data_IF_905674031151
#
_entry.id   IF_905674031151
#
_cell.length_a   1.000
_cell.length_b   1.000
_cell.length_c   1.000
_cell.angle_alpha   90.00
_cell.angle_beta   90.00
_cell.angle_gamma   90.00
#
_symmetry.space_group_name_H-M   'P 1'
#
loop_
_entity.id
_entity.type
_entity.pdbx_description
1 polymer ?
#
# COMPACT_ATOMS: atom_id res chain seq x y z
N UNK A 1 -21.29 21.92 -12.88
CA UNK A 1 -22.19 22.01 -11.84
C UNK A 1 -20.95 22.39 -10.77
N UNK A 2 -21.58 22.86 -9.45
CA UNK A 2 -20.56 23.25 -8.32
C UNK A 2 -20.49 22.07 -7.64
N UNK A 3 -19.43 21.69 -6.93
CA UNK A 3 -19.01 20.16 -6.32
C UNK A 3 -19.41 20.86 -5.12
N UNK A 4 -19.58 19.76 -4.23
CA UNK A 4 -20.24 19.78 -2.79
C UNK A 4 -19.00 19.49 -1.97
N UNK A 5 -18.36 20.53 -1.74
CA UNK A 5 -17.00 20.65 -0.94
C UNK A 5 -17.40 21.19 0.27
N UNK A 6 -16.85 20.28 1.49
CA UNK A 6 -17.44 20.80 3.22
C UNK A 6 -15.68 21.10 3.57
N UNK A 7 -15.85 22.13 4.36
CA UNK A 7 -14.24 22.05 4.90
C UNK A 7 -14.98 22.83 6.48
N UNK A 8 -14.54 22.23 7.61
CA UNK A 8 -14.96 22.42 8.69
C UNK A 8 -13.51 22.17 9.59
N UNK A 9 -13.90 22.99 10.86
CA UNK A 9 -12.83 22.69 11.67
C UNK A 9 -13.11 21.26 12.97
N UNK A 10 -12.07 20.72 13.15
CA UNK A 10 -11.92 19.69 14.00
C UNK A 10 -11.58 19.73 14.99
N UNK A 11 -12.11 19.80 16.69
CA UNK A 11 -12.13 20.07 17.93
C UNK A 11 -11.50 18.48 18.10
N UNK A 12 -10.56 18.32 17.40
CA UNK A 12 -9.34 16.73 18.32
C UNK A 12 -8.53 17.30 19.20
N UNK A 13 -7.42 16.51 20.19
CA UNK A 13 -6.33 16.62 20.33
C UNK A 13 -5.26 16.16 18.88
N UNK A 14 -4.41 16.90 18.33
CA UNK A 14 -3.22 16.51 17.52
C UNK A 14 -2.87 15.66 17.79
N UNK A 15 -2.43 14.29 16.61
CA UNK A 15 -1.93 12.84 16.67
C UNK A 15 -0.72 12.95 17.92
N UNK A 16 0.26 14.00 17.21
CA UNK A 16 1.68 14.19 18.07
C UNK A 16 1.18 14.82 19.53
N UNK A 17 0.39 14.95 20.00
CA UNK A 17 -0.32 15.82 21.11
C UNK A 17 -0.91 14.78 22.03
N UNK A 18 -1.30 13.46 21.06
CA UNK A 18 -2.01 12.46 22.00
C UNK A 18 -1.48 11.53 22.83
N UNK A 19 -1.27 10.91 24.05
CA UNK A 19 -0.30 10.02 24.50
C UNK A 19 -0.43 8.82 24.35
N UNK A 20 -1.02 8.19 23.39
CA UNK A 20 -0.67 6.83 22.94
C UNK A 20 -1.11 7.14 21.46
N UNK A 21 0.05 6.18 20.37
CA UNK A 21 -0.53 6.08 18.49
C UNK A 21 0.13 5.25 18.40
N UNK A 22 -0.45 4.42 17.76
CA UNK A 22 0.18 2.84 17.29
C UNK A 22 0.12 3.24 15.41
N UNK A 23 1.07 2.62 15.05
CA UNK A 23 1.70 3.04 13.55
C UNK A 23 1.78 1.38 13.40
N UNK A 24 1.50 0.55 11.72
CA UNK A 24 1.90 -0.60 11.36
C UNK A 24 2.42 0.28 9.98
N UNK A 25 3.41 -0.93 9.41
CA UNK A 25 4.01 -1.40 7.74
C UNK A 25 4.14 -2.63 7.25
N UNK A 26 3.60 -3.33 6.66
CA UNK A 26 3.84 -4.16 6.18
C UNK A 26 4.65 -3.56 4.93
N UNK A 27 5.91 -4.54 4.60
CA UNK A 27 6.95 -4.08 3.67
C UNK A 27 6.58 -5.09 2.54
N UNK A 28 7.53 -4.96 1.38
CA UNK A 28 7.19 -5.51 -0.04
C UNK A 28 6.62 -7.29 -0.03
N UNK A 29 7.74 -7.74 0.75
CA UNK A 29 7.60 -9.39 0.88
C UNK A 29 6.93 -9.87 2.20
N UNK A 30 5.84 -9.11 2.83
CA UNK A 30 4.82 -9.45 3.76
C UNK A 30 3.70 -10.07 2.77
N UNK A 31 2.89 -11.19 3.37
CA UNK A 31 2.34 -12.20 2.29
C UNK A 31 1.04 -11.35 1.86
N UNK A 32 0.46 -9.99 2.76
CA UNK A 32 -0.59 -8.70 2.21
C UNK A 32 -0.25 -8.49 1.25
N UNK A 33 1.07 -7.97 1.87
CA UNK A 33 1.95 -6.53 0.44
C UNK A 33 1.55 -7.46 -0.69
N UNK A 34 2.64 -8.95 -0.92
CA UNK A 34 2.85 -9.27 -1.93
C UNK A 34 1.43 -9.64 -2.63
N UNK A 35 -0.13 -10.15 -1.93
CA UNK A 35 -0.99 -9.92 -2.71
C UNK A 35 -1.69 -8.36 -3.10
N UNK A 36 -1.60 -7.34 -3.05
CA UNK A 36 -1.59 -6.52 -2.84
C UNK A 36 -0.73 -5.74 -4.20
N UNK A 37 0.44 -6.06 -4.66
CA UNK A 37 1.13 -5.43 -5.47
C UNK A 37 1.18 -6.52 -6.82
N UNK A 38 1.28 -7.86 -6.39
CA UNK A 38 0.26 -8.67 -7.42
C UNK A 38 -0.93 -8.55 -8.15
N UNK A 39 -1.94 -8.14 -7.18
CA UNK A 39 -3.51 -7.20 -7.70
C UNK A 39 -3.34 -6.10 -8.67
N UNK A 40 -2.33 -5.31 -7.80
CA UNK A 40 -1.91 -3.82 -8.71
C UNK A 40 -1.13 -4.43 -10.15
N UNK A 41 -0.30 -4.92 -10.21
CA UNK A 41 0.41 -5.42 -11.57
C UNK A 41 -0.01 -6.03 -12.58
N UNK A 42 -1.10 -6.95 -12.22
CA UNK A 42 -1.95 -7.37 -13.05
C UNK A 42 -2.78 -6.54 -13.46
N UNK A 43 -3.66 -5.14 -12.81
CA UNK A 43 -4.44 -4.42 -13.10
C UNK A 43 -3.69 -3.13 -14.01
N UNK A 44 -2.51 -3.09 -13.60
CA UNK A 44 -1.27 -1.90 -15.18
C UNK A 44 -1.23 -2.99 -16.00
N UNK A 45 -1.24 -3.97 -16.20
CA UNK A 45 -0.77 -5.12 -17.30
C UNK A 45 -1.77 -5.66 -18.30
N UNK A 46 -2.93 -5.38 -17.48
CA UNK A 46 -4.32 -5.21 -18.40
C UNK A 46 -4.66 -4.05 -19.12
N UNK A 47 -4.49 -2.74 -18.26
CA UNK A 47 -4.62 -1.42 -18.54
C UNK A 47 -3.57 -0.90 -20.14
N UNK A 48 -2.29 -2.18 -19.81
CA UNK A 48 -1.48 -1.26 -20.94
C UNK A 48 -2.10 -2.69 -22.66
N UNK A 49 -2.71 -3.65 -22.36
CA UNK A 49 -3.32 -4.39 -23.33
C UNK A 49 -4.33 -3.89 -23.55
N UNK A 50 -5.60 -3.16 -22.77
CA UNK A 50 -6.61 -3.21 -22.99
C UNK A 50 -6.39 -1.88 -23.87
N UNK A 51 -5.47 -0.83 -23.64
CA UNK A 51 -4.84 0.60 -24.60
C UNK A 51 -4.36 0.09 -25.67
N UNK A 52 -3.55 -0.75 -25.89
CA UNK A 52 -2.19 -1.05 -27.11
C UNK A 52 -3.74 -2.19 -28.35
N UNK A 53 -4.38 -2.50 -27.79
CA UNK A 53 -5.69 -3.21 -28.89
C UNK A 53 -6.92 -2.86 -28.85
N UNK A 54 -7.05 -1.86 -27.83
CA UNK A 54 -8.93 -1.03 -28.06
C UNK A 54 -8.72 0.18 -27.70
N UNK A 55 -7.07 0.48 -27.61
CA UNK A 55 -7.11 2.30 -27.55
C UNK A 55 -7.68 2.96 -26.13
N UNK A 56 -8.53 2.03 -25.00
CA UNK A 56 -8.75 2.63 -24.15
C UNK A 56 -8.43 1.48 -23.03
N UNK A 57 -8.62 1.85 -22.12
CA UNK A 57 -8.92 0.69 -20.59
C UNK A 57 -9.94 0.41 -20.51
N UNK A 58 -10.44 -1.08 -20.94
CA UNK A 58 -11.55 -1.48 -20.58
C UNK A 58 -12.06 -2.17 -18.73
N UNK A 59 -13.19 -2.74 -18.77
CA UNK A 59 -13.58 -2.82 -16.93
C UNK A 59 -12.99 -3.91 -16.66
N UNK A 60 -12.21 -4.17 -15.45
CA UNK A 60 -11.39 -5.65 -15.07
C UNK A 60 -11.61 -4.65 -13.53
N UNK A 61 -11.81 -5.20 -12.59
CA UNK A 61 -11.33 -4.94 -10.97
C UNK A 61 -10.72 -6.59 -10.35
N UNK A 62 -9.15 -6.35 -10.15
CA UNK A 62 -8.39 -7.69 -9.73
C UNK A 62 -7.60 -8.07 -8.51
N UNK A 63 -8.45 -7.19 -7.72
CA UNK A 63 -8.77 -6.65 -6.30
C UNK A 63 -8.85 -7.91 -5.36
N UNK A 64 -8.47 -9.65 -5.66
CA UNK A 64 -9.17 -10.89 -5.06
C UNK A 64 -7.92 -11.33 -5.03
N UNK A 65 -7.13 -10.84 -5.08
CA UNK A 65 -5.73 -12.25 -5.12
C UNK A 65 -5.64 -12.80 -3.54
N UNK A 66 -5.34 -13.65 -3.42
CA UNK A 66 -5.35 -15.14 -2.67
C UNK A 66 -3.57 -15.79 -2.59
N UNK A 67 -3.07 -15.79 -1.42
CA UNK A 67 -1.60 -16.30 -1.13
C UNK A 67 -2.31 -17.29 0.14
N UNK A 68 -1.97 -18.51 -0.33
CA UNK A 68 -2.27 -19.97 0.86
C UNK A 68 -0.58 -20.28 0.94
N UNK A 69 0.35 -20.27 1.63
CA UNK A 69 1.99 -20.64 2.36
C UNK A 69 1.71 -21.84 1.85
N UNK A 70 3.39 -21.67 1.77
CA UNK A 70 3.94 -23.18 1.51
C UNK A 70 4.30 -24.02 2.26
N UNK A 71 5.48 -24.44 2.78
CA UNK A 71 6.27 -24.70 3.31
C UNK A 71 8.12 -24.76 3.63
N UNK A 72 8.51 -24.73 4.10
CA UNK A 72 10.18 -24.69 4.40
C UNK A 72 10.64 -25.68 5.29
N UNK A 73 12.23 -25.33 4.79
CA UNK A 73 12.99 -25.95 5.94
C UNK A 73 14.38 -25.09 5.67
N UNK A 74 14.25 -23.55 6.42
CA UNK A 74 15.05 -22.61 6.49
C UNK A 74 16.89 -22.98 7.42
N UNK A 75 17.28 -22.76 6.91
CA UNK A 75 18.79 -23.30 7.36
C UNK A 75 20.08 -22.14 6.92
N UNK A 76 21.09 -21.89 7.77
CA UNK A 76 22.17 -21.53 7.62
C UNK A 76 22.61 -21.99 6.75
N UNK A 77 23.82 -21.25 5.61
CA UNK A 77 24.15 -21.90 4.43
C UNK A 77 23.16 -22.33 3.26
N UNK A 78 21.79 -22.38 3.35
CA UNK A 78 20.56 -22.50 2.25
C UNK A 78 18.96 -22.78 2.97
N UNK A 79 18.73 -24.17 3.03
CA UNK A 79 17.67 -24.55 3.22
C UNK A 79 16.55 -24.85 1.70
N UNK A 80 15.34 -25.17 2.11
CA UNK A 80 14.63 -25.97 1.18
C UNK A 80 13.55 -25.73 0.92
N UNK A 81 12.45 -25.17 -0.33
CA UNK A 81 10.93 -25.08 0.09
C UNK A 81 10.48 -26.34 -0.33
N UNK A 82 9.51 -27.06 0.73
CA UNK A 82 9.41 -28.14 0.77
C UNK A 82 7.96 -28.21 -0.22
N UNK A 83 6.97 -27.33 -0.04
CA UNK A 83 5.85 -27.35 -0.66
C UNK A 83 5.49 -26.01 -1.11
N UNK A 84 5.40 -25.67 -2.57
CA UNK A 84 5.33 -24.27 -2.97
C UNK A 84 4.41 -23.53 -2.76
N UNK A 85 4.57 -22.38 -2.40
CA UNK A 85 3.54 -21.23 -2.30
C UNK A 85 2.35 -21.18 -3.16
N UNK A 86 1.06 -21.19 -3.22
CA UNK A 86 -0.04 -21.29 -3.69
C UNK A 86 -0.73 -20.08 -4.03
N UNK A 87 -0.85 -19.55 -4.86
CA UNK A 87 -1.33 -18.09 -5.87
C UNK A 87 -2.32 -18.35 -6.25
N UNK A 88 -3.80 -17.73 -5.95
CA UNK A 88 -4.65 -17.40 -6.97
C UNK A 88 -5.37 -16.16 -7.58
N UNK A 89 -5.11 -15.60 -8.64
CA UNK A 89 -5.27 -14.90 -9.07
C UNK A 89 -7.32 -14.63 -9.21
N UNK A 90 -7.40 -13.75 -8.61
CA UNK A 90 -9.28 -13.59 -8.81
C UNK A 90 -9.73 -12.21 -9.40
N UNK A 91 -10.69 -12.30 -9.93
CA UNK A 91 -11.11 -10.70 -10.35
C UNK A 91 -12.07 -10.92 -11.70
N UNK A 92 -12.67 -9.71 -12.57
CA UNK A 92 -13.57 -9.68 -13.68
C UNK A 92 -12.22 -9.09 -14.39
N UNK A 93 -12.40 -9.11 -15.72
CA UNK A 93 -11.73 -8.90 -16.82
C UNK A 93 -12.71 -8.88 -18.43
N UNK A 94 -12.26 -7.68 -18.75
CA UNK A 94 -13.11 -7.75 -20.37
C UNK A 94 -12.34 -8.30 -20.82
N UNK A 95 -12.51 -10.27 -21.70
CA UNK A 95 -12.19 -10.78 -22.25
C UNK A 95 -12.09 -10.65 -23.97
N UNK A 96 -13.19 -10.06 -24.23
CA UNK A 96 -13.66 -9.42 -25.89
C UNK A 96 -14.06 -8.24 -25.79
N UNK A 97 -14.10 -7.64 -26.74
CA UNK A 97 -14.00 -6.14 -27.22
C UNK A 97 -14.53 -5.98 -28.57
N UNK A 98 -15.54 -5.56 -29.13
CA UNK A 98 -15.48 -5.48 -30.61
C UNK A 98 -14.91 -6.44 -31.09
N UNK A 99 -15.04 -7.96 -30.57
CA UNK A 99 -14.55 -8.67 -31.65
C UNK A 99 -12.77 -9.22 -31.54
N UNK A 100 -12.79 -8.35 -31.23
CA UNK A 100 -11.25 -8.11 -30.34
C UNK A 100 -11.06 -9.06 -29.09
N UNK A 101 -10.40 -10.13 -29.17
CA UNK A 101 -10.33 -11.61 -27.96
C UNK A 101 -8.62 -10.70 -27.33
N UNK A 102 -8.87 -10.71 -25.99
CA UNK A 102 -7.63 -10.28 -24.89
C UNK A 102 -7.86 -10.82 -24.30
N UNK A 103 -6.11 -11.43 -24.16
CA UNK A 103 -5.64 -12.24 -23.63
C UNK A 103 -5.57 -12.31 -22.21
N UNK A 104 -6.31 -12.29 -21.28
CA UNK A 104 -6.12 -11.51 -19.92
C UNK A 104 -5.62 -12.59 -19.06
N UNK A 105 -5.52 -13.57 -19.27
CA UNK A 105 -5.73 -14.83 -18.07
C UNK A 105 -4.48 -15.27 -18.32
N UNK A 106 -3.73 -14.86 -19.09
CA UNK A 106 -1.94 -14.87 -19.80
C UNK A 106 -1.50 -13.89 -19.39
N UNK A 107 -1.90 -12.69 -20.06
CA UNK A 107 -1.46 -11.21 -19.31
C UNK A 107 -1.18 -11.42 -17.76
N UNK A 108 -2.60 -11.64 -17.00
CA UNK A 108 -2.06 -11.35 -15.25
C UNK A 108 -1.30 -12.42 -15.02
N UNK A 109 -1.04 -13.96 -15.93
CA UNK A 109 -0.19 -14.71 -15.03
C UNK A 109 1.56 -14.55 -15.40
N UNK A 110 1.70 -13.81 -16.86
CA UNK A 110 3.06 -13.03 -17.02
C UNK A 110 3.08 -12.10 -16.04
N UNK A 111 2.28 -10.94 -15.78
CA UNK A 111 2.69 -9.84 -14.74
C UNK A 111 2.97 -10.31 -13.21
N UNK A 112 2.39 -11.24 -12.97
CA UNK A 112 2.36 -11.46 -12.02
C UNK A 112 3.77 -12.46 -11.71
N UNK A 113 3.94 -13.23 -12.55
CA UNK A 113 5.00 -13.71 -12.05
C UNK A 113 6.91 -12.85 -12.61
N UNK A 114 6.24 -11.80 -13.35
CA UNK A 114 7.34 -10.67 -13.38
C UNK A 114 7.39 -9.89 -12.12
N UNK A 115 6.36 -9.71 -11.56
CA UNK A 115 6.24 -8.69 -10.31
C UNK A 115 6.77 -10.05 -9.05
N UNK A 116 6.90 -10.88 -9.11
CA UNK A 116 7.03 -11.41 -8.11
C UNK A 116 9.07 -12.12 -8.03
N UNK A 117 9.58 -12.12 -9.60
CA UNK A 117 10.99 -12.29 -9.90
C UNK A 117 11.64 -10.63 -9.66
N UNK A 118 10.84 -9.55 -9.81
CA UNK A 118 11.39 -8.13 -9.29
C UNK A 118 11.29 -8.08 -8.08
N UNK A 119 10.66 -8.44 -6.95
CA UNK A 119 10.07 -8.42 -5.74
C UNK A 119 10.29 -8.83 -5.15
N UNK A 120 10.54 -10.16 -5.01
CA UNK A 120 10.83 -11.49 -4.19
C UNK A 120 12.87 -12.07 -4.59
N UNK A 121 13.55 -11.88 -4.48
CA UNK A 121 14.65 -12.15 -5.31
C UNK A 121 15.36 -13.46 -4.82
N UNK A 122 14.97 -13.84 -3.82
CA UNK A 122 15.37 -14.99 -3.14
C UNK A 122 14.56 -16.93 -3.53
N UNK A 123 12.72 -15.69 -4.25
CA UNK A 123 12.37 -16.69 -4.49
C UNK A 123 12.51 -17.41 -5.87
N UNK A 124 12.41 -18.73 -6.04
CA UNK A 124 12.62 -19.10 -7.76
C UNK A 124 10.70 -19.50 -8.32
N UNK A 125 10.05 -18.34 -8.41
CA UNK A 125 8.70 -18.30 -9.59
C UNK A 125 8.60 -20.03 -9.86
N UNK A 126 9.32 -20.45 -10.95
CA UNK A 126 8.92 -21.45 -11.28
C UNK A 126 8.90 -23.01 -10.30
N UNK A 127 9.80 -22.64 -9.50
CA UNK A 127 10.00 -24.23 -8.31
C UNK A 127 9.08 -23.91 -7.26
N UNK A 128 9.13 -22.79 -6.85
CA UNK A 128 8.30 -21.97 -5.38
C UNK A 128 6.91 -21.64 -5.22
N UNK A 129 6.93 -21.93 -6.60
CA UNK A 129 4.97 -21.10 -6.68
C UNK A 129 4.27 -22.20 -7.42
N UNK A 130 3.26 -21.97 -6.97
CA UNK A 130 2.19 -22.49 -7.51
C UNK A 130 1.07 -21.53 -8.34
N UNK A 131 0.83 -20.99 -8.94
CA UNK A 131 0.18 -19.43 -9.88
C UNK A 131 -0.82 -19.95 -10.90
N UNK A 132 -2.17 -19.34 -10.46
CA UNK A 132 -3.68 -19.94 -11.01
C UNK A 132 -4.26 -18.69 -11.32
N UNK A 133 -5.09 -18.71 -11.75
CA UNK A 133 -5.73 -17.56 -12.37
C UNK A 133 -7.07 -17.74 -12.79
N UNK A 134 -8.02 -16.83 -11.92
CA UNK A 134 -9.66 -17.54 -12.32
C UNK A 134 -10.50 -15.76 -12.62
N UNK A 135 -9.89 -15.18 -13.30
CA UNK A 135 -10.63 -14.14 -14.00
C UNK A 135 -11.99 -14.18 -14.46
N UNK A 136 -12.92 -13.54 -14.00
CA UNK A 136 -14.29 -13.91 -14.38
C UNK A 136 -14.18 -13.07 -15.38
N UNK A 137 -15.46 -13.10 -16.09
CA UNK A 137 -15.54 -12.36 -17.30
C UNK A 137 -16.78 -11.03 -16.52
N UNK A 138 -16.35 -9.23 -17.03
CA UNK A 138 -16.68 -8.87 -16.09
C UNK A 138 -17.86 -7.95 -17.60
N UNK A 139 -18.95 -7.41 -16.65
CA UNK A 139 -19.79 -6.98 -18.13
C UNK A 139 -19.39 -5.84 -18.87
N UNK A 140 -19.91 -6.25 -20.22
CA UNK A 140 -19.41 -5.42 -21.75
C UNK A 140 -20.67 -4.24 -21.31
N UNK A 141 -21.20 -4.55 -20.98
CA UNK A 141 -22.28 -3.29 -20.81
C UNK A 141 -22.08 -1.91 -20.56
N UNK A 142 -20.76 -1.40 -19.78
CA UNK A 142 -20.10 -0.29 -19.51
C UNK A 142 -19.63 0.75 -20.55
N UNK A 143 -20.23 0.20 -21.83
CA UNK A 143 -19.90 0.73 -23.38
C UNK A 143 -20.07 2.48 -22.62
N UNK A 144 -21.26 2.66 -22.21
CA UNK A 144 -21.80 4.20 -21.61
C UNK A 144 -20.65 4.89 -20.79
N UNK A 145 -20.02 4.28 -20.31
CA UNK A 145 -18.63 4.57 -19.31
C UNK A 145 -17.52 5.16 -19.88
N UNK A 146 -17.49 4.89 -20.82
CA UNK A 146 -16.33 4.81 -21.57
C UNK A 146 -16.58 6.38 -22.89
N UNK A 147 -17.26 6.04 -22.86
CA UNK A 147 -17.29 7.46 -24.41
C UNK A 147 -17.90 8.89 -23.20
N UNK A 148 -17.76 8.94 -22.01
CA UNK A 148 -18.04 10.16 -21.31
C UNK A 148 -16.75 10.71 -21.39
N UNK A 149 -16.45 12.66 -20.58
CA UNK A 149 -15.43 12.90 -20.66
C UNK A 149 -14.81 12.55 -19.18
N UNK A 150 -16.00 12.23 -18.04
CA UNK A 150 -15.18 12.16 -16.74
C UNK A 150 -16.22 10.61 -16.72
N UNK A 151 -15.70 9.54 -16.45
CA UNK A 151 -16.27 8.34 -16.26
C UNK A 151 -17.54 8.40 -15.13
N UNK A 152 -18.49 7.94 -15.11
CA UNK A 152 -19.61 7.77 -14.02
C UNK A 152 -18.67 6.61 -13.05
N UNK A 153 -18.89 7.09 -11.66
CA UNK A 153 -18.29 5.81 -10.45
C UNK A 153 -18.98 4.84 -10.71
N UNK A 154 -18.05 3.55 -10.20
CA UNK A 154 -18.49 2.74 -10.52
C UNK A 154 -19.28 1.48 -9.04
N UNK A 155 -19.02 2.47 -7.59
CA UNK A 155 -19.96 2.01 -6.60
C UNK A 155 -20.48 3.47 -5.85
N UNK A 156 -21.05 3.17 -4.89
CA UNK A 156 -21.03 4.12 -3.77
C UNK A 156 -20.13 3.59 -2.89
N UNK A 157 -18.39 4.57 -3.06
CA UNK A 157 -17.62 4.02 -1.77
C UNK A 157 -16.76 5.24 -1.67
N UNK A 158 -16.15 4.68 -0.26
CA UNK A 158 -15.44 6.26 -0.03
C UNK A 158 -13.69 5.88 -0.16
N UNK A 159 -12.56 7.63 0.02
CA UNK A 159 -11.60 7.36 -0.15
C UNK A 159 -11.19 8.27 1.32
N UNK A 160 -10.24 7.82 2.00
CA UNK A 160 -9.48 8.78 3.10
C UNK A 160 -8.50 8.71 2.48
N UNK A 161 -7.96 10.11 3.06
CA UNK A 161 -6.46 10.57 3.55
C UNK A 161 -6.25 11.63 4.10
N UNK A 162 -5.08 11.91 4.35
CA UNK A 162 -4.70 12.60 6.08
C UNK A 162 -2.99 13.18 5.30
N UNK A 163 -2.67 14.51 6.18
CA UNK A 163 -1.42 14.83 6.13
C UNK A 163 -1.54 15.98 7.55
N UNK A 164 -0.01 16.88 7.57
CA UNK A 164 0.87 15.54 7.54
C UNK A 164 1.06 14.52 8.34
N UNK A 165 2.14 13.61 8.02
CA UNK A 165 2.53 12.22 8.61
C UNK A 165 2.92 12.75 10.29
N UNK A 166 2.65 12.18 10.77
CA UNK A 166 3.53 12.23 12.52
C UNK A 166 4.74 12.01 12.40
N UNK A 167 6.10 12.14 13.37
CA UNK A 167 6.92 11.27 13.41
C UNK A 167 7.06 10.05 13.84
N UNK A 168 5.96 9.35 14.65
CA UNK A 168 5.72 8.31 14.57
C UNK A 168 5.27 7.18 13.16
N UNK A 169 4.46 8.00 12.29
CA UNK A 169 3.83 7.46 11.08
C UNK A 169 5.00 7.47 10.22
N UNK A 170 5.97 8.62 9.70
CA UNK A 170 7.20 8.68 8.94
C UNK A 170 8.56 8.03 9.42
N UNK A 171 8.72 7.63 10.62
CA UNK A 171 9.82 6.53 11.28
C UNK A 171 9.26 4.95 10.74
N UNK A 172 8.18 4.72 10.92
CA UNK A 172 7.76 3.24 10.75
C UNK A 172 7.35 3.18 9.06
N UNK A 173 7.31 4.35 8.10
CA UNK A 173 7.29 4.33 6.58
C UNK A 173 8.64 4.17 6.40
N UNK A 174 9.44 5.19 7.18
CA UNK A 174 11.40 4.98 6.70
C UNK A 174 11.96 3.91 7.48
N UNK A 175 11.28 3.12 8.39
CA UNK A 175 12.69 1.97 8.67
C UNK A 175 12.42 1.06 7.79
N UNK A 176 11.25 0.82 7.01
CA UNK A 176 11.06 -0.50 5.88
C UNK A 176 11.57 0.15 4.80
N UNK A 177 11.40 1.30 4.50
CA UNK A 177 12.86 1.85 3.42
C UNK A 177 13.92 1.88 3.62
N UNK A 178 14.38 1.86 4.78
CA UNK A 178 15.80 1.49 5.09
C UNK A 178 16.33 0.40 5.10
N UNK A 179 15.32 -0.50 5.46
CA UNK A 179 15.67 -2.17 4.97
C UNK A 179 15.47 -2.64 4.16
N UNK A 180 14.99 -2.04 3.01
CA UNK A 180 15.07 -2.47 1.61
C UNK A 180 16.30 -1.57 0.72
N UNK A 181 16.59 -0.77 1.07
CA UNK A 181 17.70 -0.13 0.87
C UNK A 181 19.11 -1.18 1.05
N UNK A 182 19.19 -1.39 3.01
CA UNK A 182 20.00 -1.68 3.85
C UNK A 182 20.43 -3.33 2.72
N UNK A 183 19.21 -3.92 2.30
CA UNK A 183 19.34 -5.15 1.35
C UNK A 183 20.05 -5.32 0.24
N UNK A 184 20.70 -4.13 -0.66
CA UNK A 184 21.43 -3.79 -1.64
C UNK A 184 22.72 -4.30 -1.10
N UNK A 185 23.26 -4.30 0.20
CA UNK A 185 24.61 -4.28 0.93
C UNK A 185 24.29 -5.68 1.73
N UNK A 186 23.38 -5.59 2.51
CA UNK A 186 23.08 -7.20 3.18
C UNK A 186 22.29 -7.63 2.54
N UNK A 187 22.49 -9.23 1.99
CA UNK A 187 22.01 -9.56 1.18
C UNK A 187 21.16 -10.63 1.76
N UNK A 188 21.63 -10.85 3.23
CA UNK A 188 20.62 -11.77 4.39
C UNK A 188 19.38 -11.23 4.72
N UNK A 189 18.93 -9.72 4.19
CA UNK A 189 17.83 -9.02 4.25
C UNK A 189 16.89 -9.62 3.28
N UNK A 190 15.75 -10.06 3.91
CA UNK A 190 14.63 -10.75 2.86
C UNK A 190 13.52 -9.46 3.00
N UNK A 191 12.88 -9.57 2.24
CA UNK A 191 11.62 -8.95 1.68
C UNK A 191 10.21 -8.49 2.82
N UNK A 192 10.34 -9.27 3.02
CA UNK A 192 9.29 -9.16 4.39
C UNK A 192 9.87 -8.76 5.51
N UNK A 193 9.42 -7.99 5.73
CA UNK A 193 9.54 -6.98 6.69
C UNK A 193 7.92 -6.77 7.38
N UNK A 194 8.24 -6.41 9.02
CA UNK A 194 7.23 -5.63 9.28
C UNK A 194 7.67 -4.89 10.24
N UNK A 195 7.09 -3.63 10.50
CA UNK A 195 7.18 -2.23 11.14
C UNK A 195 5.94 -1.92 11.92
N UNK A 196 5.96 -1.83 13.26
CA UNK A 196 4.94 -1.77 14.44
C UNK A 196 5.60 -0.88 15.56
N UNK A 197 5.43 0.48 14.96
CA UNK A 197 4.94 1.91 15.86
C UNK A 197 4.16 1.63 16.82
N UNK A 198 5.13 2.11 18.18
CA UNK A 198 3.98 2.48 19.75
C UNK A 198 4.82 3.13 20.00
N UNK A 199 3.86 4.60 19.95
CA UNK A 199 4.23 5.90 20.76
C UNK A 199 3.70 5.81 22.27
N UNK A 200 4.62 5.99 22.98
CA UNK A 200 4.05 6.13 24.48
C UNK A 200 4.46 7.67 25.27
N UNK A 201 3.76 8.57 24.61
CA UNK A 201 4.35 10.08 25.53
C UNK A 201 5.68 10.27 24.67
N UNK A 202 7.08 10.40 24.99
CA UNK A 202 8.14 11.17 24.84
C UNK A 202 8.74 9.54 24.32
N UNK A 203 8.23 8.55 24.29
CA UNK A 203 9.31 6.97 23.88
C UNK A 203 8.40 6.47 22.82
N UNK A 204 9.22 6.34 21.66
CA UNK A 204 8.91 5.31 20.62
C UNK A 204 9.53 4.19 20.43
N UNK A 205 8.52 2.91 20.61
CA UNK A 205 9.13 1.58 20.23
C UNK A 205 8.66 0.99 19.08
N UNK A 206 10.16 0.54 18.22
CA UNK A 206 9.73 0.35 16.76
C UNK A 206 9.84 -1.21 16.98
N UNK A 207 8.82 -2.17 16.99
CA UNK A 207 9.01 -3.74 17.43
C UNK A 207 9.20 -3.78 15.11
N UNK A 208 10.31 -4.64 15.23
CA UNK A 208 10.34 -5.15 13.48
C UNK A 208 11.13 -6.01 13.27
N UNK A 209 10.03 -6.83 12.84
CA UNK A 209 9.83 -8.62 12.16
C UNK A 209 10.58 -8.34 10.82
N UNK A 210 11.93 -8.56 10.66
CA UNK A 210 12.66 -8.72 9.20
C UNK A 210 12.77 -10.18 9.06
N UNK A 211 12.62 -10.91 7.92
CA UNK A 211 12.93 -12.47 6.98
C UNK A 211 14.91 -12.36 7.18
N UNK A 212 14.82 -13.09 7.29
CA UNK A 212 16.54 -13.42 7.17
C UNK A 212 16.84 -14.80 6.28
N UNK A 213 17.44 -14.30 5.16
CA UNK A 213 17.73 -15.37 4.47
C UNK A 213 19.01 -16.59 4.33
N UNK A 214 18.23 -17.10 5.11
CA UNK A 214 19.76 -17.90 5.41
C UNK A 214 20.62 -18.39 4.70
N UNK A 215 20.76 -18.66 2.96
CA UNK A 215 22.14 -18.64 2.18
C UNK A 215 23.08 -17.76 2.55
N UNK A 216 22.59 -16.63 3.17
CA UNK A 216 23.67 -15.64 3.59
C UNK A 216 24.35 -15.11 4.57
N UNK A 217 23.57 -16.29 5.80
CA UNK A 217 24.43 -16.65 6.79
C UNK A 217 24.89 -17.71 7.14
N UNK A 218 25.89 -17.83 7.65
CA UNK A 218 27.00 -18.92 7.95
C UNK A 218 26.63 -19.52 9.42
N UNK A 219 25.93 -18.67 10.30
CA UNK A 219 25.96 -19.40 11.80
C UNK A 219 24.70 -18.36 12.14
N UNK A 220 24.47 -19.23 13.57
CA UNK A 220 23.98 -18.14 14.96
C UNK A 220 24.84 -17.05 15.22
N UNK A 221 25.67 -16.69 14.96
CA UNK A 221 26.63 -15.59 15.77
C UNK A 221 26.49 -14.52 14.37
N UNK A 222 26.32 -14.93 13.10
CA UNK A 222 26.35 -14.04 11.72
C UNK A 222 24.89 -13.40 12.00
N UNK A 223 24.21 -14.10 12.49
CA UNK A 223 22.99 -14.04 12.40
C UNK A 223 22.15 -12.53 13.62
N UNK A 224 23.11 -13.00 14.82
CA UNK A 224 22.73 -12.03 15.80
C UNK A 224 23.69 -10.62 15.34
N UNK A 225 25.26 -10.59 14.80
CA UNK A 225 25.58 -9.72 14.62
C UNK A 225 25.21 -8.65 13.59
N UNK A 226 23.97 -9.29 12.58
CA UNK A 226 23.41 -8.41 11.46
C UNK A 226 22.14 -8.03 12.05
N UNK A 227 21.48 -8.77 13.03
CA UNK A 227 20.69 -8.64 13.55
C UNK A 227 20.51 -7.15 14.21
N UNK A 228 21.63 -7.47 15.50
CA UNK A 228 22.13 -5.84 15.97
C UNK A 228 22.51 -4.38 14.81
N UNK A 229 23.47 -5.44 14.15
CA UNK A 229 23.56 -4.11 12.78
C UNK A 229 22.41 -2.87 12.74
N UNK A 230 21.57 -3.78 12.20
CA UNK A 230 19.91 -3.46 11.65
C UNK A 230 19.18 -2.55 12.63
N UNK A 231 19.41 -2.67 14.11
CA UNK A 231 18.67 -2.50 15.24
C UNK A 231 19.30 -1.29 15.42
N UNK A 232 20.61 -0.89 15.15
CA UNK A 232 21.59 0.36 15.56
C UNK A 232 21.14 1.18 14.40
N UNK A 233 21.03 1.01 13.11
CA UNK A 233 21.06 1.29 11.58
C UNK A 233 19.57 2.17 11.52
N UNK A 234 18.50 1.34 12.35
CA UNK A 234 17.31 1.70 12.25
C UNK A 234 17.01 3.24 13.16
N UNK A 235 17.87 2.41 15.01
CA UNK A 235 17.36 3.95 16.07
C UNK A 235 18.32 4.58 15.02
N UNK A 236 19.53 4.85 14.36
CA UNK A 236 19.83 6.44 14.16
C UNK A 236 19.22 6.73 12.71
N UNK A 237 18.65 5.99 12.31
CA UNK A 237 17.80 6.81 10.87
C UNK A 237 16.43 7.30 11.80
N UNK A 238 15.97 6.96 12.61
CA UNK A 238 14.77 7.46 13.73
C UNK A 238 15.11 8.52 14.32
N UNK A 239 15.85 8.37 14.90
CA UNK A 239 16.64 9.75 15.50
C UNK A 239 16.71 10.88 14.67
N UNK A 240 16.44 10.95 13.50
CA UNK A 240 16.73 11.77 12.52
C UNK A 240 15.09 12.51 12.13
N UNK A 241 14.14 12.27 12.80
CA UNK A 241 12.89 12.30 12.44
C UNK A 241 12.23 12.74 14.04
N UNK A 242 12.92 12.84 15.21
CA UNK A 242 12.06 12.83 16.33
C UNK A 242 13.74 13.17 17.58
N UNK A 243 13.39 14.09 18.62
CA UNK A 243 13.78 13.95 20.15
C UNK A 243 13.30 12.88 20.84
N UNK A 244 12.25 12.02 20.34
CA UNK A 244 11.74 11.16 21.60
C UNK A 244 12.70 10.43 22.13
N UNK A 245 12.51 9.55 22.92
CA UNK A 245 13.47 8.13 23.29
C UNK A 245 12.77 7.40 22.23
N UNK A 246 14.04 6.57 21.47
CA UNK A 246 13.66 5.44 20.77
C UNK A 246 14.47 3.65 21.08
N UNK A 247 13.00 2.85 21.40
CA UNK A 247 13.74 1.81 21.21
C UNK A 247 13.52 0.79 19.83
N UNK A 248 14.20 -0.05 19.76
CA UNK A 248 14.31 -0.60 18.42
C UNK A 248 14.39 -2.17 18.97
N UNK A 249 13.23 -3.21 18.64
CA UNK A 249 13.39 -4.80 18.79
C UNK A 249 13.55 -5.15 17.13
N UNK A 250 14.51 -5.84 17.29
CA UNK A 250 14.31 -7.10 16.09
C UNK A 250 13.92 -8.28 15.73
N UNK A 251 13.26 -9.06 15.80
CA UNK A 251 13.03 -9.97 15.85
C UNK A 251 12.51 -10.69 16.99
N UNK A 252 11.73 -10.21 17.46
CA UNK A 252 11.11 -10.16 19.31
C UNK A 252 10.71 -11.41 19.51
N UNK A 253 10.41 -12.41 18.45
CA UNK A 253 9.79 -13.60 19.07
C UNK A 253 11.04 -15.04 18.73
N UNK A 254 12.40 -14.50 18.35
CA UNK A 254 13.47 -15.05 18.51
C UNK A 254 13.71 -15.69 19.56
N UNK A 255 14.30 -17.16 19.68
CA UNK A 255 14.62 -17.80 20.64
C UNK A 255 16.05 -18.39 19.95
N UNK A 256 16.81 -17.60 20.80
CA UNK A 256 18.34 -17.66 19.90
C UNK A 256 18.80 -19.14 20.82
N UNK A 257 18.40 -19.43 21.98
CA UNK A 257 18.82 -20.86 22.62
C UNK A 257 18.31 -21.76 22.05
N UNK A 258 17.33 -22.10 21.85
CA UNK A 258 17.08 -22.93 21.25
C UNK A 258 16.77 -22.87 19.43
N UNK A 259 17.59 -21.66 18.64
CA UNK A 259 17.93 -21.47 17.60
C UNK A 259 16.33 -21.23 17.16
N UNK A 260 15.32 -21.07 17.37
CA UNK A 260 13.64 -20.63 17.11
C UNK A 260 13.87 -19.16 16.27
N UNK A 261 14.78 -18.92 15.05
CA UNK A 261 14.77 -17.64 14.48
C UNK A 261 14.00 -17.46 13.03
N UNK A 262 13.64 -16.03 12.84
CA UNK A 262 12.89 -15.86 12.13
C UNK A 262 13.74 -15.88 10.39
N UNK A 263 14.37 -16.65 10.14
CA UNK A 263 14.85 -17.34 9.04
C UNK A 263 14.08 -18.31 7.85
N UNK A 264 14.50 -17.59 6.92
CA UNK A 264 14.23 -17.84 5.55
C UNK A 264 14.72 -18.39 4.27
N UNK A 265 13.99 -19.08 3.29
CA UNK A 265 14.72 -19.68 2.39
C UNK A 265 14.73 -18.52 0.96
N UNK A 266 13.50 -17.83 1.12
CA UNK A 266 13.05 -16.95 -0.18
C UNK A 266 13.35 -15.34 -0.04
N UNK A 267 13.22 -14.94 1.69
CA UNK A 267 13.20 -13.68 1.96
C UNK A 267 11.48 -13.31 2.54
N UNK A 268 10.54 -14.29 2.54
CA UNK A 268 9.00 -14.00 2.91
C UNK A 268 8.68 -15.07 3.67
N UNK A 269 7.48 -14.92 4.33
CA UNK A 269 7.25 -15.71 5.04
C UNK A 269 5.75 -16.89 4.59
N UNK A 270 5.73 -16.29 3.23
CA UNK A 270 4.76 -17.10 2.99
C UNK A 270 5.36 -18.41 2.52
N UNK A 271 6.66 -18.86 2.85
CA UNK A 271 7.01 -20.05 2.20
C UNK A 271 6.85 -20.72 3.19
N UNK A 272 6.35 -20.70 4.81
CA UNK A 272 6.00 -21.21 5.80
C UNK A 272 5.19 -20.94 7.18
N UNK A 273 4.02 -20.56 6.25
CA UNK A 273 2.46 -20.59 6.75
C UNK A 273 1.75 -19.34 7.31
N UNK A 274 2.44 -18.84 6.77
CA UNK A 274 1.30 -17.31 6.53
C UNK A 274 0.92 -16.86 5.54
N UNK A 275 -1.05 -16.76 5.21
CA UNK A 275 -1.15 -16.85 4.32
C UNK A 275 -1.42 -14.75 3.59
N UNK A 276 -1.82 -14.62 2.92
CA UNK A 276 -1.69 -13.37 1.80
C UNK A 276 -2.87 -13.08 1.41
N UNK A 277 -3.48 -11.59 1.60
CA UNK A 277 -5.23 -11.36 0.77
C UNK A 277 -4.86 -9.95 0.55
N UNK A 278 -5.48 -9.28 -0.72
CA UNK A 278 -5.42 -8.05 -0.84
C UNK A 278 -6.29 -7.32 -0.22
N UNK A 279 -5.46 -6.05 0.37
CA UNK A 279 -6.37 -4.73 0.77
C UNK A 279 -6.26 -5.07 2.95
N UNK A 280 -5.91 -6.50 2.68
CA UNK A 280 -5.51 -6.60 4.33
C UNK A 280 -3.85 -6.66 4.91
N UNK A 281 -3.50 -5.40 3.86
CA UNK A 281 -1.93 -4.52 4.19
C UNK A 281 -2.45 -3.19 4.26
N UNK A 282 -1.30 -2.22 4.02
CA UNK A 282 -1.58 -0.90 4.41
C UNK A 282 -2.44 -0.55 3.69
N UNK A 283 -2.63 0.86 3.77
CA UNK A 283 -4.08 1.92 3.34
C UNK A 283 -3.00 2.68 2.00
N UNK A 284 -3.45 3.04 0.78
CA UNK A 284 -2.83 4.02 0.11
C UNK A 284 -1.90 4.93 0.52
N UNK A 285 -1.85 5.32 1.49
CA UNK A 285 -0.45 6.53 2.13
C UNK A 285 0.67 5.32 2.32
N UNK A 286 0.54 4.24 2.38
CA UNK A 286 1.59 3.01 2.85
C UNK A 286 1.68 2.73 4.12
N UNK A 287 0.66 3.02 5.13
CA UNK A 287 0.47 2.79 7.03
C UNK A 287 -1.19 2.03 6.93
N UNK A 288 -0.75 1.66 8.05
CA UNK A 288 -2.01 1.28 9.06
C UNK A 288 -1.99 1.85 10.06
N UNK A 289 -2.66 3.19 10.53
CA UNK A 289 -2.73 4.18 11.36
C UNK A 289 -4.28 4.42 11.98
N UNK A 290 -4.05 3.10 13.36
CA UNK A 290 -5.79 3.09 13.93
C UNK A 290 -6.05 4.31 14.52
N UNK A 291 -4.96 5.57 14.82
CA UNK A 291 -5.63 6.27 15.44
C UNK A 291 -5.85 8.11 14.25
N UNK A 292 -6.00 7.85 12.95
CA UNK A 292 -6.43 8.28 11.94
C UNK A 292 -7.68 7.68 11.26
N UNK A 293 -8.40 8.46 10.30
CA UNK A 293 -9.73 7.78 10.30
C UNK A 293 -8.73 7.09 8.85
N UNK A 294 -9.78 5.95 8.49
CA UNK A 294 -8.78 5.04 7.20
C UNK A 294 -9.99 4.45 6.40
N UNK A 295 -9.90 4.10 5.29
CA UNK A 295 -10.97 3.31 4.37
C UNK A 295 -10.73 2.67 4.12
N UNK A 296 -11.68 1.21 4.31
CA UNK A 296 -11.84 -0.21 3.96
C UNK A 296 -11.17 -0.78 2.66
N UNK A 297 -11.80 0.42 1.85
CA UNK A 297 -11.90 -0.16 0.37
C UNK A 297 -9.83 -0.45 -0.05
N UNK A 298 -9.80 -1.43 -0.45
CA UNK A 298 -8.74 -1.82 -0.64
C UNK A 298 -8.50 -1.20 -2.13
N UNK A 299 -7.17 -0.32 -2.34
CA UNK A 299 -7.11 0.18 -4.08
C UNK A 299 -6.02 -0.65 -4.98
N UNK A 300 -5.20 -1.59 -4.08
CA UNK A 300 -4.70 -1.97 -5.41
C UNK A 300 -5.66 -3.09 -6.31
N UNK A 301 -5.53 -3.22 -8.07
CA UNK A 301 -6.21 -4.33 -8.30
C UNK A 301 -7.39 -3.41 -9.12
N UNK A 302 -7.82 -2.69 -8.05
CA UNK A 302 -8.49 -2.29 -9.20
C UNK A 302 -9.07 -0.71 -10.32
N UNK A 303 -9.98 -1.21 -11.12
CA UNK A 303 -9.20 -0.31 -12.29
C UNK A 303 -9.32 0.70 -11.96
N UNK A 304 -8.33 1.63 -12.69
CA UNK A 304 -8.07 3.07 -12.27
C UNK A 304 -8.99 3.85 -12.92
N UNK A 305 -9.98 3.63 -13.70
CA UNK A 305 -10.78 4.90 -14.82
C UNK A 305 -12.09 5.12 -13.52
N UNK A 306 -12.74 4.42 -13.03
CA UNK A 306 -13.97 4.83 -12.78
C UNK A 306 -13.95 4.19 -11.06
N UNK A 307 -13.43 3.32 -10.83
CA UNK A 307 -13.36 2.99 -9.07
C UNK A 307 -12.93 3.60 -8.04
N UNK A 308 -13.86 4.32 -7.33
CA UNK A 308 -13.89 5.14 -6.63
C UNK A 308 -12.90 5.28 -5.31
N UNK A 309 -13.16 3.98 -4.61
CA UNK A 309 -12.75 2.96 -3.75
C UNK A 309 -10.75 3.24 -4.18
N UNK A 310 -10.40 3.14 -5.33
CA UNK A 310 -8.92 3.62 -5.74
C UNK A 310 -8.92 4.84 -5.86
N UNK A 311 -9.39 5.90 -6.46
CA UNK A 311 -9.41 6.99 -6.83
C UNK A 311 -9.53 7.97 -6.26
N UNK A 312 -10.49 7.66 -5.22
CA UNK A 312 -10.51 8.62 -4.28
C UNK A 312 -9.61 8.72 -2.68
N UNK A 313 -9.30 7.66 -2.81
CA UNK A 313 -8.04 7.01 -1.69
C UNK A 313 -6.61 7.80 -2.32
N UNK A 314 -6.37 7.92 -3.61
CA UNK A 314 -5.36 8.36 -3.90
C UNK A 314 -5.65 9.71 -3.87
N UNK A 315 -6.20 10.00 -4.32
CA UNK A 315 -6.63 12.05 -4.41
C UNK A 315 -6.95 12.33 -3.23
N UNK A 316 -7.33 11.69 -2.11
CA UNK A 316 -7.91 12.13 -0.92
C UNK A 316 -6.23 12.41 -0.02
N UNK A 317 -5.23 11.53 -0.33
CA UNK A 317 -3.61 11.65 -0.20
C UNK A 317 -3.17 12.50 -0.87
N UNK A 318 -3.11 12.76 -1.61
CA UNK A 318 -2.82 14.21 -2.57
C UNK A 318 -3.14 15.29 -2.45
N UNK A 319 -4.22 15.22 -2.23
CA UNK A 319 -4.95 16.50 -1.63
C UNK A 319 -4.54 16.84 -0.45
N UNK A 320 -4.54 15.74 1.00
CA UNK A 320 -4.19 16.33 2.27
C UNK A 320 -2.36 16.66 2.04
N UNK A 321 -1.90 16.06 1.92
CA UNK A 321 -0.19 16.49 1.03
C UNK A 321 -0.09 17.68 0.82
N UNK A 322 -1.05 18.05 -0.18
CA UNK A 322 -0.95 19.34 -0.50
C UNK A 322 -1.17 20.53 -0.13
N UNK A 323 -2.40 20.35 0.73
CA UNK A 323 -2.73 21.47 2.11
C UNK A 323 -1.81 21.54 2.83
N UNK A 324 -1.05 20.61 3.44
CA UNK A 324 -0.66 20.41 4.90
C UNK A 324 1.23 21.46 4.08
N UNK A 325 1.24 21.20 3.05
CA UNK A 325 2.96 21.43 2.28
C UNK A 325 2.63 23.34 2.01
N UNK A 326 1.09 23.56 1.33
CA UNK A 326 1.26 25.00 0.69
C UNK A 326 0.18 26.07 2.22
N UNK A 327 -0.49 25.31 2.75
CA UNK A 327 -1.26 25.97 3.50
C UNK A 327 -0.76 26.39 5.15
N UNK A 328 -0.12 27.59 5.30
CA UNK A 328 0.37 27.85 6.72
C UNK A 328 -1.44 27.72 7.66
N UNK A 329 -0.47 27.25 8.74
CA UNK A 329 -1.99 27.31 10.34
C UNK A 329 -2.53 26.00 9.88
N UNK A 330 -2.80 25.00 9.42
CA UNK A 330 -2.83 23.86 9.24
C UNK A 330 -1.54 22.51 10.03
N UNK A 331 -2.15 22.35 11.22
CA UNK A 331 -1.50 20.88 12.19
C UNK A 331 -2.03 19.89 11.25
N UNK A 332 -3.20 19.46 11.05
CA UNK A 332 -3.57 18.35 10.73
C UNK A 332 -4.57 18.55 9.35
N UNK A 333 -5.00 18.04 8.56
CA UNK A 333 -6.19 17.83 7.73
C UNK A 333 -6.38 16.22 7.19
N UNK A 334 -7.80 15.82 7.60
CA UNK A 334 -8.24 14.76 6.98
C UNK A 334 -9.51 14.91 5.94
N UNK A 335 -9.15 14.55 4.59
CA UNK A 335 -9.83 14.48 3.21
C UNK A 335 -11.34 13.37 3.23
N UNK A 336 -12.18 13.51 3.19
CA UNK A 336 -13.09 12.64 3.24
C UNK A 336 -13.93 12.39 1.65
N UNK A 337 -14.32 11.49 0.63
CA UNK A 337 -14.59 11.54 -0.26
C UNK A 337 -15.73 10.46 -0.32
N UNK A 338 -16.62 10.82 -0.44
CA UNK A 338 -17.81 10.11 -1.07
C UNK A 338 -18.38 10.11 -2.08
N UNK A 339 -18.42 8.52 -2.79
CA UNK A 339 -19.19 8.67 -4.39
C UNK A 339 -20.73 8.59 -4.32
N UNK A 340 -21.35 8.47 -4.91
CA UNK A 340 -22.72 8.07 -5.30
C UNK A 340 -22.44 6.89 -6.69
N UNK A 341 -23.25 6.14 -7.00
CA UNK A 341 -22.85 5.44 -8.03
C UNK A 341 -23.11 5.63 -9.19
N UNK A 342 -23.09 5.49 -10.43
CA UNK A 342 -22.76 5.75 -12.05
C UNK A 342 -23.20 8.04 -11.94
N UNK A 343 -22.60 8.51 -11.13
CA UNK A 343 -22.38 10.16 -10.93
C UNK A 343 -21.08 10.38 -11.25
N UNK A 344 -20.61 11.71 -11.84
CA UNK A 344 -19.28 11.34 -12.51
C UNK A 344 -18.41 11.44 -11.03
N UNK A 345 -16.97 11.14 -11.48
CA UNK A 345 -16.25 10.57 -10.36
C UNK A 345 -15.76 12.16 -9.98
N UNK A 346 -15.62 13.07 -10.41
CA UNK A 346 -15.68 14.86 -10.39
C UNK A 346 -16.48 15.44 -9.41
N UNK A 347 -17.37 14.56 -9.52
CA UNK A 347 -18.90 15.10 -8.66
C UNK A 347 -18.99 14.62 -7.74
N UNK A 348 -18.55 13.99 -6.24
CA UNK A 348 -18.63 13.26 -5.33
C UNK A 348 -19.86 13.86 -4.73
N UNK A 349 -20.44 12.82 -4.01
CA UNK A 349 -21.63 13.41 -3.51
C UNK A 349 -21.39 14.33 -2.52
N UNK A 350 -19.93 13.97 -1.61
CA UNK A 350 -19.41 15.23 -0.47
C UNK A 350 -17.61 14.82 -0.63
N UNK A 351 -17.23 16.26 -0.56
CA UNK A 351 -15.64 16.03 -0.22
C UNK A 351 -15.56 17.13 1.10
N UNK A 352 -15.54 16.49 2.06
CA UNK A 352 -15.35 16.40 3.33
C UNK A 352 -13.69 16.49 3.60
N UNK A 353 -13.32 18.04 4.34
CA UNK A 353 -12.40 18.01 4.64
C UNK A 353 -11.95 18.94 6.18
N UNK A 354 -11.23 17.95 6.75
CA UNK A 354 -11.72 18.30 8.78
C UNK A 354 -10.32 18.60 8.79
N UNK A 355 -10.11 19.93 9.78
CA UNK A 355 -8.75 20.92 9.98
C UNK A 355 -8.88 20.83 11.22
N UNK A 356 -7.58 20.65 11.73
CA UNK A 356 -6.99 20.89 13.09
C UNK A 356 -5.87 22.02 12.87
N UNK A 357 -6.29 23.35 13.45
CA UNK A 357 -5.45 24.30 12.49
C UNK A 357 -4.16 24.79 14.16
N UNK A 358 -3.68 25.64 13.74
CA UNK A 358 -2.52 25.82 14.80
C UNK A 358 -3.62 27.28 15.16
N UNK A 359 -2.55 27.58 16.30
CA UNK A 359 -3.52 28.27 17.66
C UNK A 359 -3.45 30.25 16.58
N UNK A 360 -4.73 30.39 16.29
CA UNK A 360 -4.42 32.19 16.20
C UNK A 360 -4.74 31.97 14.78
N UNK A 361 -4.96 30.54 13.69
CA UNK A 361 -4.93 31.00 12.39
C UNK A 361 -6.37 31.16 11.92
N UNK A 362 -6.80 32.12 10.78
CA UNK A 362 -7.40 32.07 10.12
C UNK A 362 -8.24 31.56 9.79
N UNK A 363 -9.45 30.83 10.40
CA UNK A 363 -9.91 29.83 9.76
C UNK A 363 -10.79 29.88 8.28
N UNK A 364 -11.71 31.06 8.37
CA UNK A 364 -12.19 31.63 7.31
C UNK A 364 -11.17 31.84 5.83
N UNK A 365 -9.87 32.11 6.30
CA UNK A 365 -8.88 31.94 4.88
C UNK A 365 -8.53 30.72 4.58
N UNK A 366 -8.24 29.76 5.96
CA UNK A 366 -7.71 28.47 5.85
C UNK A 366 -9.11 27.52 4.97
N UNK A 367 -10.68 27.81 5.18
CA UNK A 367 -11.42 26.83 4.14
C UNK A 367 -11.44 28.08 2.65
N UNK A 368 -11.09 28.74 2.72
CA UNK A 368 -11.24 29.47 1.32
C UNK A 368 -10.16 28.82 0.44
N UNK A 369 -8.96 28.31 0.77
CA UNK A 369 -7.88 28.09 -0.02
C UNK A 369 -7.91 26.50 -0.19
N UNK A 370 -8.61 25.66 1.28
CA UNK A 370 -8.05 24.10 0.96
C UNK A 370 -9.38 23.93 0.16
N UNK A 371 -10.42 24.84 0.03
CA UNK A 371 -11.54 24.61 -1.34
C UNK A 371 -11.45 24.80 -2.49
N UNK A 372 -10.59 25.48 -2.48
CA UNK A 372 -9.69 25.87 -4.08
C UNK A 372 -9.39 24.61 -4.49
N UNK A 373 -8.09 24.05 -3.88
CA UNK A 373 -7.62 22.75 -3.93
C UNK A 373 -7.94 21.94 -3.97
N UNK A 374 -9.12 21.58 -3.29
CA UNK A 374 -9.84 20.45 -3.44
C UNK A 374 -11.02 20.45 -4.97
N UNK A 375 -11.18 21.84 -5.31
CA UNK A 375 -12.18 22.13 -6.20
C UNK A 375 -11.45 21.70 -7.56
N UNK A 376 -10.18 22.29 -7.85
CA UNK A 376 -8.79 22.19 -8.91
C UNK A 376 -8.82 20.39 -9.03
N UNK A 377 -8.30 20.00 -7.54
CA UNK A 377 -8.22 18.41 -7.58
C UNK A 377 -8.58 17.44 -7.90
N UNK A 378 -10.15 17.80 -8.21
CA UNK A 378 -11.40 17.06 -8.18
C UNK A 378 -11.49 17.46 -10.15
N UNK A 379 -11.20 18.86 -10.56
CA UNK A 379 -11.53 19.20 -11.94
C UNK A 379 -10.34 18.11 -12.34
N UNK A 380 -9.04 18.00 -11.81
CA UNK A 380 -7.96 17.32 -12.79
C UNK A 380 -8.07 15.77 -11.95
N UNK A 381 -8.95 15.21 -11.74
CA UNK A 381 -9.04 13.86 -11.48
C UNK A 381 -8.56 13.09 -12.27
N UNK A 382 -8.51 13.23 -13.20
CA UNK A 382 -8.23 12.51 -14.29
C UNK A 382 -6.75 12.03 -14.71
N UNK A 383 -6.20 12.96 -14.38
CA UNK A 383 -4.21 12.90 -13.53
C UNK A 383 -4.20 11.58 -12.89
N UNK A 384 -4.99 11.38 -12.11
CA UNK A 384 -4.77 10.18 -11.14
C UNK A 384 -5.19 8.82 -11.87
N UNK A 385 -6.30 9.08 -12.33
CA UNK A 385 -6.70 7.90 -13.71
C UNK A 385 -5.27 7.45 -14.14
N UNK A 386 -4.52 8.52 -15.12
CA UNK A 386 -3.50 7.95 -16.13
C UNK A 386 -2.78 7.85 -15.60
N UNK A 387 -2.02 8.62 -13.97
CA UNK A 387 -0.66 8.01 -13.15
C UNK A 387 -1.19 6.81 -12.28
N UNK A 388 -2.03 6.26 -12.45
CA UNK A 388 -2.08 5.01 -11.65
C UNK A 388 -1.75 4.14 -12.81
N UNK A 389 -2.98 4.33 -13.86
CA UNK A 389 -2.50 3.07 -14.92
C UNK A 389 -0.84 2.95 -15.69
N UNK A 390 -0.13 4.46 -15.32
CA UNK A 390 1.04 4.17 -16.01
C UNK A 390 1.69 3.78 -14.88
N UNK A 391 1.47 3.14 -13.67
CA UNK A 391 2.51 2.63 -12.39
C UNK A 391 3.21 3.88 -11.87
N UNK A 392 2.34 4.98 -11.53
CA UNK A 392 3.04 6.13 -11.58
C UNK A 392 2.81 6.55 -9.96
N UNK A 393 2.13 5.64 -9.51
CA UNK A 393 0.98 5.98 -7.89
C UNK A 393 1.17 5.02 -7.09
N UNK A 394 1.89 5.12 -5.78
CA UNK A 394 1.67 3.65 -5.20
C UNK A 394 0.33 3.62 -4.60
N UNK A 395 0.00 2.30 -4.50
CA UNK A 395 -1.60 2.20 -4.19
C UNK A 395 -1.74 1.48 -2.50
N UNK A 396 -0.17 1.05 -2.13
CA UNK A 396 -0.32 0.57 -0.56
C UNK A 396 1.24 0.55 0.07
#
# INVERSE_FOLDING_TARGET
MTRNIKVEPLRQTPIEKQEIELVERKGIGHPDSIADGLAEAVSQALCAEYIDRCGAVLHHNTDETQIVAGRSYPAFGGGEVISPIYILLVGRATKEFDGIHIPTDTTALQAARDYLRENILNLNVERDIILDCKLGEGSSDLRDVFHRTIPGANDTSFGVGFAPLSETEQITYHAEQELMNLRKKIPAIGEDTKIMGLREKDKITLVVACAMVGRHLNDLEHYISVTADLRDRIRDMAAKYTDRDIEVLINAADDLKNESLFLTVTGTSAEMGDDGSVGRGNRCNGLITPYRPMSMEATSGKNPVNHVGKIYNLLANKIASEVAETVDGVEEIHIRMLSEIGKPIDQPLVADAGIVSAEGADMDALQQEIKAIIDRSLADITDITRLVAEGKLATF
#
